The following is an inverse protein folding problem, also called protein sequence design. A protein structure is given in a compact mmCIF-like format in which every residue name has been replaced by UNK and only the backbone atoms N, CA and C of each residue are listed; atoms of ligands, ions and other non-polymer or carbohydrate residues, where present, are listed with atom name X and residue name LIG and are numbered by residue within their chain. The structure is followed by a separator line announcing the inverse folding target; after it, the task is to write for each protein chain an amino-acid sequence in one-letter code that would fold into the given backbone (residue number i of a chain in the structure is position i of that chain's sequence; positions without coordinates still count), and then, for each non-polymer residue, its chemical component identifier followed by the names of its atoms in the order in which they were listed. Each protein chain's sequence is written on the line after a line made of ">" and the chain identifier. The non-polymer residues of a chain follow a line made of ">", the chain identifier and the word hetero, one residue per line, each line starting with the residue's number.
data_IF_517525397457
#
_entry.id   IF_517525397457
#
_cell.length_a   1.000
_cell.length_b   1.000
_cell.length_c   1.000
_cell.angle_alpha   90.00
_cell.angle_beta   90.00
_cell.angle_gamma   90.00
#
_symmetry.space_group_name_H-M   'P 1'
#
loop_
_entity.id
_entity.type
_entity.pdbx_description
1 polymer ?
#
# COMPACT_ATOMS: atom_id res chain seq x y z
N UNK A 1 8.83 9.94 8.83
CA UNK A 1 8.27 8.55 7.85
C UNK A 1 7.10 8.18 8.89
N UNK A 2 6.26 7.51 8.18
CA UNK A 2 5.13 7.13 8.82
C UNK A 2 5.31 5.60 9.78
N UNK A 3 5.20 5.71 10.97
CA UNK A 3 5.95 4.37 11.64
C UNK A 3 4.46 3.32 11.56
N UNK A 4 3.39 3.11 10.78
CA UNK A 4 2.77 2.17 10.50
C UNK A 4 2.52 1.57 9.27
N UNK A 5 3.55 2.12 8.75
CA UNK A 5 4.17 1.17 7.67
C UNK A 5 5.69 0.31 7.77
N UNK A 6 5.61 -0.98 7.56
CA UNK A 6 6.70 -1.56 7.62
C UNK A 6 7.95 -1.94 6.95
N UNK A 7 8.97 -1.71 7.53
CA UNK A 7 10.26 -2.20 5.71
C UNK A 7 10.34 -3.48 5.65
N UNK A 8 8.96 -3.82 4.25
CA UNK A 8 9.12 -4.84 4.02
C UNK A 8 10.02 -5.80 3.43
N UNK A 9 11.55 -4.62 3.08
CA UNK A 9 12.48 -5.39 2.48
C UNK A 9 13.22 -6.46 3.31
N UNK A 10 13.19 -6.39 4.48
CA UNK A 10 13.67 -6.36 5.64
C UNK A 10 12.86 -7.86 6.31
N UNK A 11 11.55 -8.28 5.88
CA UNK A 11 10.63 -9.00 6.50
C UNK A 11 10.79 -10.30 5.95
N UNK A 12 11.21 -11.46 6.38
CA UNK A 12 11.25 -12.75 5.73
C UNK A 12 10.78 -13.28 5.16
N UNK A 13 9.02 -13.09 5.22
CA UNK A 13 8.15 -13.39 4.98
C UNK A 13 6.89 -13.00 4.45
N UNK A 14 7.36 -11.53 3.89
CA UNK A 14 6.33 -10.54 3.17
C UNK A 14 5.09 -11.12 2.00
N UNK A 15 4.34 -10.85 2.15
CA UNK A 15 3.11 -11.57 1.15
C UNK A 15 2.87 -10.10 0.04
N UNK A 16 1.56 -10.38 -0.72
CA UNK A 16 1.08 -9.43 -1.36
C UNK A 16 0.39 -8.61 -0.32
N UNK A 17 -0.52 -9.28 0.95
CA UNK A 17 -1.59 -8.39 1.52
C UNK A 17 -0.52 -7.54 2.48
N UNK A 18 0.90 -7.99 2.94
CA UNK A 18 1.64 -6.83 3.31
C UNK A 18 2.00 -5.45 2.83
N UNK A 19 2.25 -5.84 1.27
CA UNK A 19 2.28 -5.00 0.38
C UNK A 19 0.88 -4.22 0.10
N UNK A 20 0.11 -4.37 -0.18
CA UNK A 20 -1.17 -4.11 -0.12
C UNK A 20 -2.32 -3.35 1.26
N UNK A 21 -1.50 -3.74 2.16
CA UNK A 21 -1.66 -2.98 3.68
C UNK A 21 -0.74 -1.81 3.62
N UNK A 22 0.49 -1.79 3.31
CA UNK A 22 1.32 -1.06 3.12
C UNK A 22 0.61 0.18 2.48
N UNK A 23 0.39 0.10 1.30
CA UNK A 23 -0.56 0.87 0.37
C UNK A 23 -1.82 1.83 0.36
N UNK A 24 -2.35 0.88 1.53
CA UNK A 24 -3.57 1.55 1.95
C UNK A 24 -3.04 2.34 3.10
N UNK A 25 -2.48 2.12 4.34
CA UNK A 25 -1.68 3.15 4.62
C UNK A 25 -1.55 4.40 4.03
N UNK A 26 -0.79 4.22 3.36
CA UNK A 26 0.09 5.27 2.30
C UNK A 26 -1.22 6.20 1.68
N UNK A 27 -2.63 5.82 1.24
CA UNK A 27 -3.44 6.27 0.66
C UNK A 27 -4.09 6.89 1.59
N UNK A 28 -4.62 6.36 2.82
CA UNK A 28 -5.22 6.70 3.80
C UNK A 28 -4.23 8.34 4.69
N UNK A 29 -3.09 8.20 4.45
CA UNK A 29 -2.35 9.39 4.72
C UNK A 29 -2.13 10.37 4.10
N UNK A 30 -2.36 10.30 2.60
CA UNK A 30 -2.07 11.36 1.82
C UNK A 30 -3.39 12.03 1.58
N UNK A 31 -4.93 11.13 1.59
CA UNK A 31 -6.16 11.77 1.05
C UNK A 31 -6.83 11.85 2.28
N UNK A 32 -6.26 11.43 3.58
CA UNK A 32 -7.29 11.49 5.07
C UNK A 32 -8.11 10.96 5.16
N UNK A 33 -8.83 10.24 4.40
CA UNK A 33 -9.84 9.39 4.36
C UNK A 33 -9.43 8.00 4.81
N UNK A 34 -10.21 7.68 5.68
CA UNK A 34 -10.05 6.52 6.67
C UNK A 34 -10.80 5.24 5.87
N UNK A 35 -12.03 5.27 5.03
CA UNK A 35 -12.75 4.82 4.28
C UNK A 35 -12.92 5.78 2.79
N UNK A 36 -12.91 5.46 2.07
CA UNK A 36 -13.48 6.67 0.87
C UNK A 36 -15.04 6.64 0.96
N UNK A 37 -16.00 7.63 0.53
CA UNK A 37 -17.27 7.85 0.24
C UNK A 37 -17.58 7.05 -1.03
N UNK A 38 -18.52 6.02 -1.13
CA UNK A 38 -19.19 5.66 -2.35
C UNK A 38 -18.66 5.52 -3.69
N UNK A 39 -18.98 7.64 -4.08
CA UNK A 39 -18.50 7.56 -5.00
C UNK A 39 -17.11 7.90 -5.60
N UNK A 40 -15.95 7.75 -4.29
CA UNK A 40 -14.82 8.20 -4.58
C UNK A 40 -14.04 5.98 -4.17
N UNK A 41 -14.88 5.19 -4.32
CA UNK A 41 -14.27 4.24 -3.40
C UNK A 41 -13.42 3.83 -4.62
N UNK A 42 -13.83 3.57 -6.08
CA UNK A 42 -13.33 3.00 -7.34
C UNK A 42 -11.74 3.54 -7.50
N UNK A 43 -11.80 5.02 -7.40
CA UNK A 43 -10.75 5.98 -7.40
C UNK A 43 -9.41 5.26 -6.45
N UNK A 44 -10.14 5.39 -5.10
CA UNK A 44 -9.37 5.01 -3.87
C UNK A 44 -8.68 3.53 -3.89
N UNK A 45 -9.49 2.47 -4.46
CA UNK A 45 -9.43 1.21 -4.92
C UNK A 45 -8.36 1.21 -5.75
N UNK A 46 -8.10 1.07 -7.06
CA UNK A 46 -7.51 1.77 -7.94
C UNK A 46 -6.13 1.87 -7.50
N UNK A 47 -6.09 3.31 -6.59
CA UNK A 47 -4.74 3.27 -6.44
C UNK A 47 -4.34 2.53 -5.13
N UNK A 48 -4.63 2.12 -4.28
CA UNK A 48 -4.24 0.89 -3.46
C UNK A 48 -3.56 -0.03 -4.42
N UNK A 49 -4.76 -0.50 -5.48
CA UNK A 49 -3.83 -1.69 -6.13
C UNK A 49 -2.77 -1.17 -6.59
N UNK A 50 -2.57 0.10 -7.29
CA UNK A 50 -1.21 -0.01 -8.04
C UNK A 50 -0.12 0.48 -7.57
N UNK A 51 0.05 1.04 -6.24
CA UNK A 51 0.66 1.41 -5.42
C UNK A 51 1.13 0.08 -4.83
N UNK A 52 0.15 -1.08 -4.31
CA UNK A 52 0.70 -2.36 -3.96
C UNK A 52 1.25 -2.70 -4.96
N UNK A 53 0.80 -3.05 -6.28
CA UNK A 53 1.47 -3.66 -7.09
C UNK A 53 2.99 -3.01 -7.65
N UNK A 54 3.04 -1.63 -7.39
CA UNK A 54 4.61 -1.01 -7.59
C UNK A 54 5.37 -1.80 -6.48
N UNK A 55 4.98 -1.99 -5.28
CA UNK A 55 5.63 -2.16 -4.44
C UNK A 55 6.31 -3.37 -4.37
N UNK A 56 5.31 -4.50 -5.38
CA UNK A 56 5.75 -5.54 -5.00
C UNK A 56 6.81 -5.68 -6.08
N UNK A 57 6.89 -4.79 -7.15
CA UNK A 57 7.77 -5.37 -8.31
C UNK A 57 9.26 -4.61 -8.11
N UNK A 58 8.82 -3.86 -6.95
CA UNK A 58 10.26 -2.98 -6.39
C UNK A 58 10.79 -3.94 -5.38
N UNK A 59 9.79 -4.43 -4.58
CA UNK A 59 10.44 -5.36 -3.58
C UNK A 59 11.62 -7.35 -4.22
N UNK A 60 10.59 -7.24 -4.89
CA UNK A 60 10.92 -8.67 -5.71
C UNK A 60 12.22 -7.98 -7.24
N UNK A 61 12.07 -7.15 -7.11
CA UNK A 61 13.26 -6.53 -8.34
C UNK A 61 14.81 -6.12 -7.83
N UNK A 62 14.76 -6.11 -6.03
CA UNK A 62 16.09 -5.52 -5.61
C UNK A 62 16.96 -6.59 -5.14
N UNK A 63 18.29 -6.41 -5.18
CA UNK A 63 19.43 -6.99 -5.02
C UNK A 63 20.00 -6.95 -4.15
#
# INVERSE_FOLDING_TARGET
>A
MCRSIKTLRTEPEWSDDDAKAAALQYVRKISGYRAPAQRNAEVFNQAVQEIADATERLLTGLK
#
